data_IF_008332718271
#
_entry.id   IF_008332718271
#
_cell.length_a   1.000
_cell.length_b   1.000
_cell.length_c   1.000
_cell.angle_alpha   90.00
_cell.angle_beta   90.00
_cell.angle_gamma   90.00
#
_symmetry.space_group_name_H-M   'P 1'
#
loop_
_entity.id
_entity.type
_entity.pdbx_description
1 polymer ?
#
# COMPACT_ATOMS: atom_id res chain seq x y z
N UNK A 1 25.83 2.00 4.57
CA UNK A 1 24.65 2.05 4.20
C UNK A 1 23.81 2.50 4.84
N UNK A 2 23.02 3.99 4.75
CA UNK A 2 22.39 5.13 5.75
C UNK A 2 21.07 4.40 5.74
N UNK A 3 20.64 3.78 7.04
CA UNK A 3 19.08 3.48 7.19
C UNK A 3 18.33 3.86 6.50
N UNK A 4 17.59 3.05 5.57
CA UNK A 4 16.13 3.78 4.84
C UNK A 4 15.13 4.28 6.04
N UNK A 5 14.97 6.02 5.38
CA UNK A 5 13.73 6.98 6.60
C UNK A 5 12.71 6.20 6.46
N UNK A 6 12.09 5.82 7.19
CA UNK A 6 10.54 5.09 7.50
C UNK A 6 9.47 6.51 8.40
N UNK A 7 8.96 6.97 7.50
CA UNK A 7 7.73 8.07 7.70
C UNK A 7 6.49 7.49 8.37
N UNK A 8 5.91 7.49 9.64
CA UNK A 8 4.54 7.26 9.75
C UNK A 8 4.11 8.38 9.93
N UNK A 9 2.93 8.21 9.34
CA UNK A 9 1.82 9.85 9.25
C UNK A 9 0.46 8.82 10.14
N UNK A 10 0.29 9.43 11.13
CA UNK A 10 -0.97 9.28 11.47
C UNK A 10 -2.34 10.21 11.89
N UNK A 11 -3.27 9.69 11.30
CA UNK A 11 -4.21 10.55 12.08
C UNK A 11 -4.41 10.50 13.46
N UNK A 12 -4.33 12.01 13.70
CA UNK A 12 -5.02 12.03 15.65
C UNK A 12 -6.04 11.90 15.89
N UNK A 13 -6.29 10.45 16.59
CA UNK A 13 -7.18 10.80 16.97
C UNK A 13 -7.09 10.06 18.98
N UNK A 14 -8.57 9.68 19.38
CA UNK A 14 -7.86 9.40 21.06
C UNK A 14 -7.74 7.93 21.44
N UNK A 15 -7.13 7.60 20.78
CA UNK A 15 -6.81 6.00 20.82
C UNK A 15 -5.37 6.08 19.67
N UNK A 16 -4.65 7.00 18.81
CA UNK A 16 -3.26 7.00 18.17
C UNK A 16 -2.38 5.89 19.25
N UNK A 17 -2.18 6.36 20.16
CA UNK A 17 -0.88 5.73 20.90
C UNK A 17 -1.35 4.15 21.34
N UNK A 18 -2.32 3.59 21.14
CA UNK A 18 -2.49 2.53 20.66
C UNK A 18 -1.82 1.42 20.03
N UNK A 19 -2.84 2.67 18.84
CA UNK A 19 -1.99 1.66 17.49
C UNK A 19 -0.68 1.87 17.26
N UNK A 20 0.09 3.01 17.72
CA UNK A 20 1.94 3.05 17.70
C UNK A 20 2.58 1.84 17.96
N UNK A 21 2.43 1.27 18.81
CA UNK A 21 3.28 0.04 19.01
C UNK A 21 2.74 -1.21 18.25
N UNK A 22 1.89 -1.50 17.97
CA UNK A 22 1.11 -2.67 16.63
C UNK A 22 2.05 -2.08 15.93
N UNK A 23 1.44 -0.71 14.88
CA UNK A 23 2.28 -0.43 14.20
C UNK A 23 3.24 -0.71 13.79
N UNK A 24 4.42 -0.03 14.85
CA UNK A 24 6.09 -0.12 14.72
C UNK A 24 6.39 -2.00 14.78
N UNK A 25 5.33 -2.70 15.27
CA UNK A 25 5.94 -4.10 15.27
C UNK A 25 5.43 -5.29 14.01
N UNK A 26 4.18 -4.76 13.71
CA UNK A 26 3.81 -5.58 12.77
C UNK A 26 4.11 -5.26 11.01
N UNK A 27 3.82 -3.67 10.89
CA UNK A 27 4.50 -2.89 9.68
C UNK A 27 5.89 -2.74 9.14
N UNK A 28 5.71 -1.60 10.33
CA UNK A 28 7.43 -1.63 9.98
C UNK A 28 8.31 -0.32 11.07
N UNK A 29 9.20 -0.60 11.39
CA UNK A 29 9.58 0.58 12.52
C UNK A 29 9.96 1.67 12.09
N UNK A 30 9.59 2.77 12.60
CA UNK A 30 9.50 4.42 12.25
C UNK A 30 10.74 4.77 12.48
N UNK A 31 11.55 5.31 12.01
CA UNK A 31 12.86 6.22 12.43
C UNK A 31 12.03 8.01 12.57
N UNK A 32 11.04 8.68 12.38
CA UNK A 32 10.14 9.50 12.08
C UNK A 32 8.52 9.36 12.43
N UNK A 33 8.05 9.99 12.97
CA UNK A 33 6.37 10.22 13.31
C UNK A 33 5.99 11.28 13.21
N UNK A 34 4.89 11.46 12.34
CA UNK A 34 3.87 12.96 12.34
C UNK A 34 2.76 12.16 12.68
N UNK A 35 1.96 13.48 13.39
CA UNK A 35 0.78 13.28 13.88
C UNK A 35 -0.19 14.56 13.10
N UNK A 36 -0.74 14.47 12.30
CA UNK A 36 -1.91 15.08 11.55
C UNK A 36 -2.85 15.38 12.93
N UNK A 37 -3.35 16.39 13.37
CA UNK A 37 -4.11 16.88 14.02
C UNK A 37 -4.86 18.38 13.47
N UNK A 38 -6.09 18.63 13.98
CA UNK A 38 -6.72 20.17 13.59
C UNK A 38 -6.86 21.05 14.87
N UNK A 39 -6.58 21.84 14.22
CA UNK A 39 -6.33 22.98 15.47
C UNK A 39 -7.73 23.19 16.52
N UNK A 40 -8.53 22.97 16.22
CA UNK A 40 -9.81 22.34 17.10
C UNK A 40 -9.58 21.67 18.08
N UNK A 41 -8.63 21.01 17.99
CA UNK A 41 -8.22 20.08 19.39
C UNK A 41 -7.67 20.38 20.39
N UNK A 42 -7.20 21.75 20.03
CA UNK A 42 -6.00 23.19 21.06
C UNK A 42 -6.79 24.14 21.50
N UNK A 43 -8.34 23.77 20.65
CA UNK A 43 -9.33 25.10 21.67
C UNK A 43 -10.31 24.66 22.52
N UNK A 44 -10.47 25.41 23.24
CA UNK A 44 -12.06 24.95 24.11
C UNK A 44 -12.80 24.75 23.63
N UNK A 45 -13.69 24.45 24.26
CA UNK A 45 -15.61 23.85 23.73
C UNK A 45 -16.27 23.97 25.54
N UNK A 46 -17.24 25.16 24.97
CA UNK A 46 -18.08 25.12 25.73
C UNK A 46 -19.02 23.97 25.77
N UNK A 47 -19.39 22.97 25.32
CA UNK A 47 -19.80 21.81 24.71
C UNK A 47 -19.02 20.62 25.71
N UNK A 48 -19.77 20.31 26.86
CA UNK A 48 -18.57 19.05 27.84
C UNK A 48 -18.28 18.17 27.00
N UNK A 49 -18.99 17.43 26.09
CA UNK A 49 -18.72 15.97 24.85
C UNK A 49 -17.66 16.54 24.24
N UNK A 50 -18.09 17.65 23.75
CA UNK A 50 -16.26 18.16 22.56
C UNK A 50 -15.21 18.19 23.21
N UNK A 51 -15.55 19.00 24.56
CA UNK A 51 -14.04 19.27 25.48
C UNK A 51 -13.39 17.85 25.75
N UNK A 52 -14.47 16.91 25.89
CA UNK A 52 -14.00 15.71 26.60
C UNK A 52 -12.94 15.02 25.40
N UNK A 53 -13.89 14.91 24.21
CA UNK A 53 -13.10 14.05 22.96
C UNK A 53 -11.87 15.06 23.10
N UNK A 54 -11.71 16.31 22.98
CA UNK A 54 -10.27 17.10 22.45
C UNK A 54 -9.37 16.94 23.63
N UNK A 55 -9.82 16.73 24.77
CA UNK A 55 -8.35 16.68 25.95
C UNK A 55 -8.33 14.84 25.85
N UNK A 56 -9.07 14.12 25.19
CA UNK A 56 -8.52 12.49 25.11
C UNK A 56 -7.88 12.33 23.94
N UNK A 57 -8.17 13.12 22.88
CA UNK A 57 -6.83 13.28 21.55
C UNK A 57 -5.69 14.14 22.14
N UNK A 58 -5.93 15.05 22.54
CA UNK A 58 -4.40 15.74 23.10
C UNK A 58 -3.81 14.80 24.26
N UNK A 59 -4.65 14.26 25.22
CA UNK A 59 -4.19 13.37 25.99
C UNK A 59 -2.84 11.52 25.29
N UNK A 60 -3.72 11.06 24.19
CA UNK A 60 -3.47 10.63 23.44
C UNK A 60 -2.38 10.88 22.47
N UNK A 61 -2.18 12.24 21.93
CA UNK A 61 -0.76 12.28 21.49
C UNK A 61 0.19 12.12 22.34
N UNK A 62 0.22 12.84 23.58
CA UNK A 62 1.03 12.97 24.62
C UNK A 62 1.50 11.62 25.21
N UNK A 63 0.70 10.40 25.21
CA UNK A 63 0.82 9.06 25.56
C UNK A 63 1.87 8.47 24.25
N UNK A 64 1.42 8.74 23.28
CA UNK A 64 1.71 8.08 21.78
C UNK A 64 3.63 8.65 21.98
N UNK A 65 3.86 9.80 22.31
CA UNK A 65 5.03 10.65 21.99
C UNK A 65 5.94 10.29 23.16
N UNK A 66 5.29 9.83 24.75
CA UNK A 66 6.20 9.06 25.61
C UNK A 66 6.59 7.87 25.09
N UNK A 67 5.68 6.99 24.68
CA UNK A 67 5.83 5.70 24.43
C UNK A 67 7.13 5.55 23.48
N UNK A 68 6.57 6.66 21.61
CA UNK A 68 7.66 6.98 20.94
C UNK A 68 9.54 6.76 21.06
N UNK A 69 9.24 7.87 21.47
CA UNK A 69 10.25 8.95 22.35
C UNK A 69 11.74 7.62 22.31
N UNK A 70 11.80 7.09 23.16
CA UNK A 70 12.69 5.69 22.75
C UNK A 70 13.27 5.14 21.89
N UNK A 71 12.30 5.33 21.05
CA UNK A 71 12.97 4.27 19.54
C UNK A 71 12.74 5.25 18.19
N UNK A 72 12.28 6.35 18.05
CA UNK A 72 11.80 6.86 17.22
C UNK A 72 12.84 7.93 17.13
N UNK A 73 14.21 7.42 16.29
CA UNK A 73 15.43 8.50 16.38
C UNK A 73 15.36 9.73 15.48
N UNK A 74 14.38 10.07 15.14
CA UNK A 74 14.58 11.67 14.32
C UNK A 74 12.95 12.57 15.18
N UNK A 75 12.42 11.77 15.99
CA UNK A 75 11.24 12.65 16.86
C UNK A 75 10.01 12.12 16.46
N UNK A 76 8.91 12.83 16.95
CA UNK A 76 7.66 12.81 16.58
C UNK A 76 7.05 13.95 16.71
N UNK A 77 6.36 14.26 15.66
CA UNK A 77 6.08 15.81 14.94
C UNK A 77 4.75 15.57 14.96
N UNK A 78 4.13 17.08 15.36
CA UNK A 78 2.64 17.43 15.14
C UNK A 78 2.60 18.35 13.98
N UNK A 79 1.65 18.04 12.90
CA UNK A 79 1.45 18.60 12.02
C UNK A 79 -0.47 19.11 12.34
N UNK A 80 -0.29 19.95 12.62
CA UNK A 80 -1.60 20.91 12.99
C UNK A 80 -2.42 21.35 11.50
N UNK A 81 -3.58 21.69 11.12
CA UNK A 81 -4.05 22.24 10.22
C UNK A 81 -5.23 22.62 10.92
N UNK A 82 -5.86 23.68 10.09
CA UNK A 82 -7.00 24.52 10.36
C UNK A 82 -7.85 23.28 10.62
N UNK A 83 -8.46 22.94 9.59
CA UNK A 83 -9.71 22.05 9.32
C UNK A 83 -9.27 20.63 9.04
N UNK A 84 -10.43 19.57 9.16
CA UNK A 84 -9.97 18.25 8.64
C UNK A 84 -10.56 17.95 6.78
N UNK A 85 -10.13 19.10 6.01
CA UNK A 85 -10.74 19.19 5.13
C UNK A 85 -9.81 18.26 4.38
N UNK A 86 -10.29 18.14 2.95
CA UNK A 86 -9.15 16.80 2.11
C UNK A 86 -8.19 17.99 1.96
N UNK A 87 -7.98 19.57 1.25
CA UNK A 87 -7.88 20.23 0.80
C UNK A 87 -6.37 20.68 2.26
N UNK A 88 -6.78 20.64 3.34
CA UNK A 88 -5.65 20.67 4.28
C UNK A 88 -4.65 19.83 4.69
N UNK A 89 -5.26 18.57 4.49
CA UNK A 89 -4.69 17.23 4.77
C UNK A 89 -3.26 17.15 3.81
N UNK A 90 -4.51 17.38 2.69
CA UNK A 90 -3.38 17.01 1.46
C UNK A 90 -2.02 18.20 1.44
N UNK A 91 -2.06 19.12 1.91
CA UNK A 91 -1.33 20.40 2.11
C UNK A 91 -0.34 19.71 3.06
N UNK A 92 -0.31 19.61 4.04
CA UNK A 92 0.25 18.73 5.05
C UNK A 92 1.11 17.77 4.56
N UNK A 93 0.49 16.75 3.91
CA UNK A 93 1.27 15.90 3.60
C UNK A 93 2.19 16.12 2.51
N UNK A 94 1.97 17.25 1.65
CA UNK A 94 2.50 17.21 0.39
C UNK A 94 4.26 17.84 1.43
N UNK A 95 3.66 18.74 2.62
CA UNK A 95 4.84 19.68 3.06
C UNK A 95 5.71 18.66 3.64
N UNK A 96 5.17 17.03 4.36
CA UNK A 96 5.80 16.55 5.15
C UNK A 96 6.33 15.78 4.09
N UNK A 97 5.98 15.50 3.06
CA UNK A 97 6.85 14.81 2.12
C UNK A 97 7.78 15.67 1.11
N UNK A 98 7.76 16.59 1.30
CA UNK A 98 8.99 17.73 0.39
C UNK A 98 10.12 17.54 1.62
N UNK A 99 9.22 17.81 2.72
CA UNK A 99 10.94 17.99 3.76
C UNK A 99 11.51 16.07 3.70
N UNK A 100 11.43 15.10 2.99
CA UNK A 100 11.44 13.73 3.55
C UNK A 100 11.50 12.81 2.10
N UNK A 101 11.69 13.58 0.82
CA UNK A 101 11.75 13.07 -0.29
C UNK A 101 12.10 11.29 -0.34
N UNK A 102 12.91 10.73 0.34
CA UNK A 102 13.51 9.97 0.00
C UNK A 102 13.21 8.77 0.94
N UNK A 103 12.11 9.10 1.81
CA UNK A 103 11.50 8.05 2.76
C UNK A 103 10.73 7.05 2.53
N UNK A 104 10.35 6.22 2.95
CA UNK A 104 9.43 5.29 2.47
C UNK A 104 7.93 5.35 3.95
N UNK A 105 7.00 5.87 3.29
CA UNK A 105 5.79 6.79 3.42
C UNK A 105 4.86 5.02 4.07
N UNK A 106 4.43 5.34 5.43
CA UNK A 106 3.47 4.62 5.90
C UNK A 106 2.21 4.94 6.52
N UNK A 107 1.07 4.87 6.30
CA UNK A 107 0.15 5.82 6.75
C UNK A 107 -1.26 5.41 7.88
N UNK A 108 -1.08 5.36 9.00
CA UNK A 108 -2.16 5.02 9.88
C UNK A 108 -3.74 5.35 9.60
N UNK A 109 -4.72 5.39 9.31
CA UNK A 109 -5.74 5.24 8.96
C UNK A 109 -7.00 4.54 10.05
N UNK A 110 -6.35 4.46 11.20
CA UNK A 110 -7.31 3.79 11.79
C UNK A 110 -8.36 4.37 12.84
N UNK A 111 -7.45 5.62 13.13
CA UNK A 111 -8.01 6.73 14.23
C UNK A 111 -8.77 7.88 13.46
N UNK A 112 -8.72 8.89 14.38
CA UNK A 112 -9.41 10.85 13.92
C UNK A 112 -10.94 10.71 13.05
N UNK A 113 -10.65 11.49 12.28
CA UNK A 113 -11.91 12.10 11.60
C UNK A 113 -12.08 11.09 10.79
N UNK A 114 -13.24 10.68 10.07
CA UNK A 114 -13.06 9.50 8.56
C UNK A 114 -12.50 10.51 7.76
N UNK A 115 -12.64 11.87 7.45
CA UNK A 115 -12.01 12.74 6.84
C UNK A 115 -10.64 13.04 6.47
N UNK A 116 -10.10 12.81 7.63
CA UNK A 116 -8.67 12.81 7.96
C UNK A 116 -7.93 11.08 7.53
N UNK A 117 -9.07 10.15 8.10
CA UNK A 117 -8.30 8.86 7.75
C UNK A 117 -8.90 8.82 5.77
N UNK A 118 -9.22 9.18 5.27
CA UNK A 118 -9.64 8.77 4.18
C UNK A 118 -8.99 10.05 3.17
N UNK A 119 -8.74 11.17 4.00
CA UNK A 119 -7.57 12.08 3.23
C UNK A 119 -5.98 11.33 3.16
N UNK A 120 -5.28 10.78 4.35
CA UNK A 120 -4.65 10.22 4.43
C UNK A 120 -4.47 9.11 3.16
N UNK A 121 -5.65 8.21 3.21
CA UNK A 121 -5.84 6.87 2.70
C UNK A 121 -5.32 7.54 0.75
N UNK A 122 -6.20 8.53 0.80
CA UNK A 122 -6.19 9.28 -0.54
C UNK A 122 -4.37 9.57 -1.38
N UNK A 123 -4.10 10.56 -0.44
CA UNK A 123 -2.56 10.97 -0.34
C UNK A 123 -1.70 9.90 -0.20
N UNK A 124 -1.58 8.54 0.40
CA UNK A 124 -0.90 7.73 -0.37
C UNK A 124 -0.65 6.50 -1.39
N UNK A 125 -2.54 6.91 -2.11
CA UNK A 125 -1.75 6.73 -3.52
C UNK A 125 -0.77 7.74 -4.37
N UNK A 126 -1.08 9.04 -4.25
CA UNK A 126 -0.41 10.08 -4.75
C UNK A 126 1.17 10.15 -5.05
N UNK A 127 1.56 9.87 -3.45
CA UNK A 127 2.81 9.89 -2.99
C UNK A 127 3.45 8.21 -2.88
N UNK A 128 2.83 7.23 -3.23
CA UNK A 128 3.25 5.94 -2.95
C UNK A 128 3.02 5.37 -1.55
N UNK A 129 2.71 6.18 -0.45
CA UNK A 129 2.63 5.62 0.82
C UNK A 129 2.10 4.29 1.10
N UNK A 130 2.10 3.51 2.30
CA UNK A 130 1.69 1.78 2.28
C UNK A 130 0.38 2.30 3.43
N UNK A 131 -1.21 2.62 3.30
CA UNK A 131 -2.17 2.65 4.07
C UNK A 131 -2.14 1.73 5.15
N UNK A 132 -2.09 1.92 6.14
CA UNK A 132 -2.66 0.75 7.34
C UNK A 132 -3.42 0.94 8.12
N UNK A 133 -4.02 -0.09 8.57
CA UNK A 133 -5.33 -0.05 10.08
C UNK A 133 -4.83 -1.16 10.54
N UNK A 134 -5.25 -0.51 12.02
CA UNK A 134 -5.06 -1.27 13.62
C UNK A 134 -6.40 -1.51 13.83
N UNK A 135 -6.96 -2.97 14.28
CA UNK A 135 -8.59 -2.55 14.50
C UNK A 135 -8.63 -2.76 16.12
N UNK A 136 -9.32 -2.97 16.40
CA UNK A 136 -10.13 -2.77 17.92
C UNK A 136 -9.15 -4.14 18.38
N UNK A 137 -8.86 -5.26 17.79
CA UNK A 137 -8.16 -6.75 18.68
C UNK A 137 -6.70 -6.16 18.42
N UNK A 138 -6.09 -5.43 18.04
CA UNK A 138 -4.54 -5.02 17.99
C UNK A 138 -4.27 -5.42 16.82
N UNK A 139 -4.69 -5.98 15.63
CA UNK A 139 -4.57 -6.12 14.52
C UNK A 139 -4.30 -5.31 13.54
N UNK A 140 -2.19 -5.33 13.12
CA UNK A 140 -2.07 -4.56 12.23
C UNK A 140 -3.10 -4.82 10.49
N UNK A 141 -3.25 -4.34 9.47
CA UNK A 141 -3.79 -4.62 7.92
C UNK A 141 -3.13 -3.86 7.24
N UNK A 142 -2.39 -3.92 6.38
CA UNK A 142 -1.98 -2.75 5.42
C UNK A 142 -2.98 -3.55 4.35
N UNK A 143 -3.32 -1.64 3.59
CA UNK A 143 -4.25 -1.78 2.43
C UNK A 143 -3.88 -1.81 1.54
N UNK A 144 -3.97 -2.78 0.82
CA UNK A 144 -3.65 -3.14 -0.52
C UNK A 144 -4.15 -1.59 -1.67
N UNK A 145 -3.23 -1.08 -2.18
CA UNK A 145 -3.79 -0.29 -3.17
C UNK A 145 -3.20 -0.52 -4.58
N UNK A 146 -4.59 -0.80 -5.51
CA UNK A 146 -4.18 -1.62 -6.75
C UNK A 146 -3.58 -0.76 -7.35
N UNK A 147 -2.21 -0.89 -7.84
CA UNK A 147 -1.38 -0.56 -8.84
C UNK A 147 -1.51 -0.28 -10.42
N UNK A 148 -2.52 -0.60 -10.53
CA UNK A 148 -2.95 -0.86 -12.06
C UNK A 148 -4.52 -0.36 -12.32
N UNK A 149 -4.95 0.13 -13.27
CA UNK A 149 -5.83 0.61 -14.03
C UNK A 149 -6.47 -1.03 -14.94
N UNK A 150 -7.32 -1.45 -14.42
CA UNK A 150 -7.92 -2.64 -15.44
C UNK A 150 -8.06 -2.72 -16.80
N UNK A 151 -7.68 -1.41 -17.35
CA UNK A 151 -7.53 -1.25 -18.54
C UNK A 151 -6.45 -1.77 -19.42
N UNK A 152 -5.29 -1.14 -18.57
CA UNK A 152 -3.94 -1.78 -18.64
C UNK A 152 -3.29 -3.27 -18.77
N UNK A 153 -4.33 -3.53 -17.73
CA UNK A 153 -3.66 -5.00 -18.12
C UNK A 153 -4.75 -5.80 -19.07
N UNK A 154 -5.84 -5.44 -19.95
CA UNK A 154 -6.45 -5.96 -20.50
C UNK A 154 -5.78 -5.49 -21.84
N UNK A 155 -5.36 -4.32 -22.05
CA UNK A 155 -4.77 -3.88 -23.28
C UNK A 155 -3.77 -5.07 -23.94
N UNK A 156 -3.80 -6.23 -22.82
CA UNK A 156 -2.66 -6.93 -23.43
C UNK A 156 -3.14 -8.44 -23.20
N UNK A 157 -3.37 -9.29 -23.37
CA UNK A 157 -4.50 -10.54 -23.18
C UNK A 157 -3.67 -11.41 -22.42
N UNK A 158 -1.85 -11.13 -22.97
CA UNK A 158 -1.38 -12.14 -22.37
C UNK A 158 -0.53 -12.15 -20.93
N UNK A 159 -1.21 -10.75 -20.76
CA UNK A 159 -1.05 -10.75 -19.29
C UNK A 159 -1.86 -11.22 -18.31
N UNK A 160 -3.17 -11.26 -18.65
CA UNK A 160 -4.08 -11.88 -18.40
C UNK A 160 -3.91 -13.89 -18.32
N UNK A 161 -3.59 -13.89 -19.33
CA UNK A 161 -3.21 -15.35 -19.61
C UNK A 161 -2.28 -15.66 -18.64
N UNK A 162 -1.09 -14.84 -18.05
CA UNK A 162 -0.28 -15.44 -17.11
C UNK A 162 -1.13 -15.48 -15.90
N UNK A 163 -1.81 -14.49 -15.59
CA UNK A 163 -2.49 -15.11 -14.46
C UNK A 163 -3.52 -15.83 -14.38
N UNK A 164 -4.62 -16.58 -15.46
CA UNK A 164 -4.96 -17.50 -15.31
C UNK A 164 -4.24 -18.90 -15.23
N UNK A 165 -2.98 -19.17 -16.25
CA UNK A 165 -2.03 -20.14 -16.30
C UNK A 165 -1.47 -20.56 -14.52
N UNK A 166 -1.24 -19.17 -13.82
CA UNK A 166 -0.45 -19.26 -12.58
C UNK A 166 -1.86 -19.88 -11.49
N UNK A 167 -3.07 -18.97 -11.79
CA UNK A 167 -4.48 -19.24 -10.61
C UNK A 167 -4.60 -20.83 -11.17
N UNK A 168 -4.57 -21.38 -11.84
CA UNK A 168 -5.16 -23.09 -12.19
C UNK A 168 -4.21 -23.66 -11.91
N UNK A 169 -2.75 -23.79 -11.29
CA UNK A 169 -1.84 -24.38 -11.24
C UNK A 169 -2.51 -24.56 -9.49
N UNK A 170 -2.56 -25.76 -8.87
CA UNK A 170 -2.80 -26.13 -7.31
C UNK A 170 -2.13 -25.80 -6.51
N UNK A 171 -0.44 -25.09 -6.79
CA UNK A 171 0.17 -24.63 -5.66
C UNK A 171 0.34 -22.89 -6.40
N UNK A 172 -0.76 -22.45 -7.03
CA UNK A 172 -0.07 -20.91 -7.59
C UNK A 172 0.97 -20.61 -7.97
N UNK A 173 1.77 -21.40 -8.25
CA UNK A 173 3.34 -21.15 -8.74
C UNK A 173 4.10 -21.96 -9.70
N UNK A 174 4.90 -21.34 -10.17
CA UNK A 174 5.33 -21.79 -11.02
C UNK A 174 6.85 -21.57 -11.92
N UNK A 175 8.07 -22.81 -12.10
CA UNK A 175 9.34 -22.44 -12.25
C UNK A 175 8.76 -20.92 -13.65
N UNK A 176 9.88 -20.04 -13.75
CA UNK A 176 10.09 -19.52 -15.00
C UNK A 176 9.98 -20.24 -16.30
N UNK A 177 10.66 -21.05 -16.14
CA UNK A 177 10.55 -22.56 -17.25
C UNK A 177 9.23 -22.65 -17.75
N UNK A 178 8.76 -23.26 -17.00
CA UNK A 178 7.28 -24.21 -17.08
C UNK A 178 6.33 -22.66 -17.24
N UNK A 179 6.30 -21.72 -16.62
CA UNK A 179 5.56 -20.56 -17.04
C UNK A 179 5.52 -19.96 -18.78
N UNK A 180 6.88 -20.28 -18.73
CA UNK A 180 7.08 -19.64 -20.11
C UNK A 180 6.83 -20.49 -21.73
N UNK A 181 7.19 -21.68 -20.98
CA UNK A 181 6.19 -22.78 -21.91
C UNK A 181 5.09 -22.64 -21.75
N UNK A 182 3.95 -22.49 -20.64
CA UNK A 182 2.65 -23.05 -20.83
C UNK A 182 1.94 -21.18 -21.36
N UNK A 183 3.03 -19.74 -21.53
CA UNK A 183 2.64 -19.15 -22.34
C UNK A 183 2.73 -18.70 -23.83
N UNK A 184 3.91 -19.78 -24.03
CA UNK A 184 3.74 -20.18 -25.38
C UNK A 184 3.10 -20.65 -26.02
N UNK A 185 2.15 -21.77 -25.71
CA UNK A 185 1.58 -22.63 -25.98
C UNK A 185 0.07 -21.80 -26.72
N UNK A 186 -0.11 -20.86 -25.28
CA UNK A 186 -1.09 -20.08 -25.48
C UNK A 186 -1.21 -18.88 -26.09
N UNK A 187 0.24 -18.13 -26.36
CA UNK A 187 0.02 -16.83 -26.63
C UNK A 187 -0.65 -15.99 -27.91
N UNK A 188 -1.01 -14.97 -27.53
CA UNK A 188 -1.68 -14.25 -28.10
C UNK A 188 -1.20 -12.89 -29.09
N UNK A 189 -0.86 -13.07 -29.92
CA UNK A 189 -0.75 -11.67 -31.23
C UNK A 189 -1.43 -10.39 -31.08
N UNK A 190 -1.07 -9.67 -30.63
CA UNK A 190 -1.93 -8.45 -30.22
C UNK A 190 -1.86 -7.46 -31.59
N UNK A 191 -0.79 -7.55 -32.30
CA UNK A 191 -1.07 -7.18 -33.94
C UNK A 191 -0.95 -8.19 -34.76
N UNK A 192 -1.73 -7.66 -35.98
CA UNK A 192 -2.04 -8.51 -37.55
C UNK A 192 -0.63 -8.81 -38.16
N UNK A 193 -0.14 -9.48 -37.90
CA UNK A 193 1.63 -9.23 -38.90
C UNK A 193 0.72 -10.62 -39.95
N UNK A 194 1.67 -10.72 -40.71
CA UNK A 194 1.49 -11.57 -42.14
C UNK A 194 2.05 -12.93 -41.40
N UNK A 195 2.50 -13.01 -40.94
CA UNK A 195 3.30 -14.37 -39.85
C UNK A 195 2.51 -15.29 -38.78
N UNK A 196 2.84 -15.45 -38.01
CA UNK A 196 2.60 -16.45 -36.96
C UNK A 196 3.90 -16.09 -36.26
N UNK A 197 3.72 -15.32 -35.44
CA UNK A 197 5.36 -14.62 -34.91
C UNK A 197 4.97 -15.79 -33.09
N UNK A 198 6.15 -16.38 -33.11
CA UNK A 198 5.84 -16.93 -31.29
C UNK A 198 6.36 -15.41 -30.11
N UNK A 199 6.32 -16.35 -29.36
CA UNK A 199 6.68 -15.67 -27.64
C UNK A 199 7.92 -15.48 -27.80
N UNK A 200 8.72 -14.67 -27.65
CA UNK A 200 9.67 -14.35 -27.29
C UNK A 200 10.38 -14.20 -25.95
N UNK A 201 11.29 -14.70 -25.27
CA UNK A 201 11.89 -14.26 -24.40
C UNK A 201 12.18 -12.88 -24.08
N UNK A 202 12.37 -11.91 -24.87
CA UNK A 202 12.50 -10.39 -24.16
C UNK A 202 10.75 -10.14 -24.39
N UNK A 203 9.68 -10.78 -24.37
CA UNK A 203 8.56 -10.30 -24.57
C UNK A 203 7.93 -11.18 -22.97
N UNK A 204 8.09 -12.09 -22.88
CA UNK A 204 7.79 -12.53 -21.65
C UNK A 204 8.38 -12.28 -20.22
N UNK A 205 9.43 -11.84 -20.59
CA UNK A 205 10.32 -11.00 -19.36
C UNK A 205 9.50 -9.84 -19.12
N UNK A 206 8.89 -8.84 -20.19
CA UNK A 206 8.64 -7.70 -20.02
C UNK A 206 6.95 -7.64 -19.81
N UNK A 207 5.96 -9.12 -19.83
CA UNK A 207 5.22 -9.15 -19.55
C UNK A 207 5.28 -9.22 -18.08
N UNK A 208 5.88 -10.10 -17.52
CA UNK A 208 6.19 -10.68 -16.27
C UNK A 208 6.47 -9.24 -15.54
N UNK A 209 7.61 -8.59 -15.62
CA UNK A 209 8.10 -7.44 -15.13
C UNK A 209 6.97 -6.25 -14.86
N UNK A 210 6.28 -6.30 -15.79
CA UNK A 210 4.82 -5.31 -15.53
C UNK A 210 3.49 -5.97 -14.38
N UNK A 211 3.67 -6.86 -14.43
CA UNK A 211 2.78 -7.93 -13.15
C UNK A 211 3.11 -7.73 -11.95
N UNK A 212 4.52 -8.29 -11.94
CA UNK A 212 5.55 -8.03 -10.63
C UNK A 212 5.79 -6.30 -10.60
N UNK A 213 5.86 -5.62 -10.84
CA UNK A 213 5.60 -3.62 -10.67
C UNK A 213 4.28 -3.38 -10.13
N UNK A 214 3.34 -4.44 -10.87
CA UNK A 214 2.06 -3.72 -10.45
C UNK A 214 1.31 -4.87 -8.99
N UNK A 215 2.35 -5.68 -8.68
CA UNK A 215 1.84 -6.46 -7.56
C UNK A 215 1.48 -7.65 -7.95
N UNK A 216 1.05 -8.05 -9.20
CA UNK A 216 -0.17 -8.62 -9.03
C UNK A 216 0.51 -10.59 -9.14
N UNK A 217 1.95 -10.79 -9.31
CA UNK A 217 2.26 -12.17 -8.96
C UNK A 217 3.94 -11.64 -8.46
N UNK A 218 4.23 -11.95 -7.20
CA UNK A 218 5.60 -12.39 -6.79
C UNK A 218 6.87 -12.92 -7.54
N UNK A 219 7.43 -12.74 -7.22
CA UNK A 219 9.02 -13.46 -7.98
C UNK A 219 9.70 -13.62 -6.86
N UNK A 220 10.25 -15.25 -6.39
CA UNK A 220 10.60 -15.48 -5.30
C UNK A 220 11.96 -16.94 -6.40
N UNK A 221 12.82 -16.79 -5.33
CA UNK A 221 14.02 -17.92 -5.94
C UNK A 221 13.87 -19.58 -5.54
N UNK A 222 13.49 -20.72 -5.80
CA UNK A 222 13.17 -21.77 -5.89
C UNK A 222 14.57 -22.04 -4.18
N UNK A 223 13.71 -22.88 -3.53
CA UNK A 223 14.25 -23.23 -2.24
C UNK A 223 15.93 -23.46 -2.53
N UNK A 224 16.78 -23.47 -2.09
CA UNK A 224 17.97 -23.93 -2.87
C UNK A 224 19.31 -23.29 -3.54
N UNK A 225 18.48 -22.56 -4.46
CA UNK A 225 18.66 -21.94 -5.67
C UNK A 225 18.51 -20.44 -5.51
N UNK A 226 19.89 -19.88 -5.86
CA UNK A 226 19.80 -18.16 -5.82
C UNK A 226 19.45 -18.07 -7.50
N UNK A 227 19.26 -18.99 -8.44
CA UNK A 227 19.48 -18.78 -9.89
C UNK A 227 17.95 -19.08 -10.44
N UNK A 228 17.15 -20.10 -9.68
CA UNK A 228 15.89 -20.33 -10.54
C UNK A 228 14.99 -19.63 -10.40
N UNK A 229 13.94 -18.64 -10.94
CA UNK A 229 12.86 -17.93 -10.21
C UNK A 229 12.19 -19.21 -10.65
N UNK A 230 10.82 -18.30 -9.58
CA UNK A 230 9.28 -18.93 -9.28
C UNK A 230 8.53 -17.71 -9.29
N UNK A 231 7.19 -17.96 -9.96
CA UNK A 231 6.20 -16.83 -9.99
C UNK A 231 5.51 -17.54 -8.99
N UNK A 232 4.68 -16.12 -8.72
CA UNK A 232 3.32 -16.96 -7.81
C UNK A 232 2.36 -15.91 -8.19
N UNK A 233 1.02 -15.99 -8.29
CA UNK A 233 0.07 -15.55 -8.17
C UNK A 233 -0.01 -14.60 -6.77
N UNK A 234 -0.17 -13.02 -6.71
CA UNK A 234 -0.89 -12.64 -5.68
C UNK A 234 -1.90 -12.72 -4.89
N UNK A 235 -2.62 -12.30 -3.52
CA UNK A 235 -4.05 -11.73 -4.07
C UNK A 235 -4.93 -11.11 -4.55
N UNK A 236 -3.75 -9.61 -4.49
CA UNK A 236 -4.48 -8.75 -5.58
C UNK A 236 -4.03 -9.44 -6.97
N UNK A 237 -3.37 -10.16 -7.50
CA UNK A 237 -3.61 -10.98 -8.74
C UNK A 237 -4.68 -11.74 -9.48
N UNK A 238 -5.06 -12.42 -7.86
CA UNK A 238 -6.34 -13.58 -7.77
C UNK A 238 -7.70 -12.30 -8.03
N UNK A 239 -7.86 -11.43 -7.35
CA UNK A 239 -8.74 -10.33 -7.07
C UNK A 239 -9.36 -9.79 -8.73
N UNK A 240 -8.19 -8.96 -8.75
CA UNK A 240 -8.00 -8.33 -10.25
C UNK A 240 -8.59 -9.39 -11.27
N UNK A 241 -7.70 -10.36 -11.57
CA UNK A 241 -8.27 -11.49 -12.19
C UNK A 241 -9.64 -11.80 -12.42
N UNK A 242 -10.38 -12.20 -11.26
CA UNK A 242 -12.04 -12.58 -10.68
C UNK A 242 -12.58 -11.37 -11.36
N UNK A 243 -11.99 -9.77 -11.24
CA UNK A 243 -12.45 -8.69 -11.63
C UNK A 243 -13.00 -8.42 -13.10
N UNK A 244 -11.63 -8.86 -14.06
CA UNK A 244 -11.84 -8.85 -15.50
C UNK A 244 -12.51 -10.00 -16.13
N UNK A 245 -13.06 -11.24 -15.44
CA UNK A 245 -13.48 -12.18 -15.66
C UNK A 245 -14.77 -11.99 -15.57
N UNK A 246 -15.47 -11.20 -14.52
CA UNK A 246 -16.68 -10.80 -14.46
C UNK A 246 -17.28 -9.49 -15.56
N UNK A 247 -16.28 -8.69 -15.76
CA UNK A 247 -16.17 -7.86 -16.76
C UNK A 247 -16.57 -8.51 -18.14
N UNK A 248 -15.24 -9.46 -18.10
CA UNK A 248 -16.01 -10.33 -19.93
C UNK A 248 -17.43 -11.04 -20.12
N UNK A 249 -18.00 -11.66 -18.64
CA UNK A 249 -19.37 -12.22 -18.85
C UNK A 249 -20.13 -11.32 -19.05
N UNK A 250 -20.42 -9.71 -19.03
CA UNK A 250 -20.90 -9.02 -18.68
C UNK A 250 -21.36 -7.89 -19.83
N UNK A 251 -20.33 -8.24 -20.63
CA UNK A 251 -20.12 -7.71 -21.92
C UNK A 251 -20.30 -7.96 -23.24
#
# INVERSE_FOLDING_TARGET
MSEEEIIHVMSAGASVHLTFPVAVNEISRATKVYVIVEDRVYQDSEVKDKQEMREKIRNSINELKKIASPFVKNGIHEKRIPKDTLEYIRNAVIEIYTENRDANFFFNVSGGTKQLSIGLFLMGLWIEAVPYLVDQDLDATKLSVPRIHIKDLTENPNRVLILNILQEQKSKRLSRKDLFDKVKQEYIQIRKPKEKRELKQGIFNALVENLIQWGLIYVNYREGSKKEKVYQITPDGEFTLNFVKLKQNTS
#
